data_IF_674947268238
#
_entry.id   IF_674947268238
#
_cell.length_a   1.000
_cell.length_b   1.000
_cell.length_c   1.000
_cell.angle_alpha   90.00
_cell.angle_beta   90.00
_cell.angle_gamma   90.00
#
_symmetry.space_group_name_H-M   'P 1'
#
loop_
_entity.id
_entity.type
_entity.pdbx_description
1 polymer ?
#
# COMPACT_ATOMS: atom_id res chain seq x y z
N UNK A 1 28.31 -9.54 0.69
CA UNK A 1 28.92 -10.65 1.17
C UNK A 1 28.68 -12.12 0.80
N UNK A 2 29.30 -13.51 0.08
CA UNK A 2 29.01 -14.74 0.44
C UNK A 2 29.16 -15.12 1.83
N UNK A 3 29.82 -14.06 2.59
CA UNK A 3 30.50 -14.26 4.02
C UNK A 3 29.52 -14.20 4.80
N UNK A 4 28.49 -13.06 4.84
CA UNK A 4 27.79 -12.28 5.60
C UNK A 4 26.50 -13.34 5.65
N UNK A 5 26.44 -13.55 7.37
CA UNK A 5 24.98 -14.51 7.60
C UNK A 5 24.05 -13.45 7.96
N UNK A 6 22.74 -13.57 7.21
CA UNK A 6 21.41 -13.11 7.67
C UNK A 6 20.97 -13.64 8.38
N UNK A 7 20.56 -12.84 9.27
CA UNK A 7 19.11 -13.59 10.42
C UNK A 7 17.98 -13.13 10.35
N UNK A 8 16.51 -13.45 10.13
CA UNK A 8 15.57 -12.35 10.10
C UNK A 8 14.67 -13.25 10.57
N UNK A 9 13.96 -12.04 11.77
CA UNK A 9 13.17 -12.41 12.69
C UNK A 9 11.85 -11.98 12.35
N UNK A 10 10.91 -13.09 11.91
CA UNK A 10 9.07 -12.23 11.95
C UNK A 10 7.99 -12.99 13.04
N UNK A 11 7.39 -11.71 13.58
CA UNK A 11 6.63 -12.36 14.28
C UNK A 11 5.16 -13.67 13.63
N UNK A 12 5.18 -13.13 12.22
CA UNK A 12 4.29 -13.83 11.62
C UNK A 12 4.75 -15.39 11.23
N UNK A 13 4.63 -16.31 11.11
CA UNK A 13 4.14 -17.60 11.01
C UNK A 13 4.52 -18.04 9.04
N UNK A 14 4.24 -17.17 8.19
CA UNK A 14 4.43 -16.92 7.03
C UNK A 14 5.67 -16.44 6.76
N UNK A 15 6.08 -17.27 5.34
CA UNK A 15 6.91 -16.06 4.49
C UNK A 15 6.60 -15.10 4.33
N UNK A 16 7.39 -14.21 3.62
CA UNK A 16 7.43 -12.92 2.92
C UNK A 16 6.30 -13.18 1.45
N UNK A 17 5.16 -12.03 1.80
CA UNK A 17 3.80 -12.01 0.89
C UNK A 17 3.79 -10.85 1.35
N UNK A 18 2.91 -10.71 0.24
CA UNK A 18 2.00 -9.13 -0.44
C UNK A 18 0.78 -8.52 0.00
N UNK A 19 1.30 -8.22 1.32
CA UNK A 19 -0.12 -7.60 2.24
C UNK A 19 -1.38 -6.75 1.57
N UNK A 20 -0.68 -6.12 0.17
CA UNK A 20 -1.83 -5.17 -0.46
C UNK A 20 -2.74 -5.92 -1.74
N UNK A 21 -2.34 -7.24 -1.03
CA UNK A 21 -3.27 -8.29 -1.87
C UNK A 21 -4.25 -9.36 -1.12
N UNK A 22 -4.52 -8.71 0.44
CA UNK A 22 -4.98 -9.61 1.25
C UNK A 22 -6.60 -9.47 0.87
N UNK A 23 -6.90 -8.04 0.56
CA UNK A 23 -8.87 -7.83 0.05
C UNK A 23 -9.32 -9.30 -1.11
N UNK A 24 -8.12 -8.97 -1.89
CA UNK A 24 -8.00 -10.40 -2.97
C UNK A 24 -7.70 -11.89 -2.67
N UNK A 25 -7.55 -11.63 -1.21
CA UNK A 25 -7.46 -13.33 -0.92
C UNK A 25 -8.75 -13.34 0.12
N UNK A 26 -8.97 -11.98 0.41
CA UNK A 26 -10.54 -12.56 1.60
C UNK A 26 -11.70 -13.21 0.61
N UNK A 27 -11.52 -12.80 -0.61
CA UNK A 27 -12.32 -13.29 -1.84
C UNK A 27 -12.08 -14.30 -2.78
N UNK A 28 -11.07 -14.94 -2.29
CA UNK A 28 -10.74 -16.29 -3.10
C UNK A 28 -10.18 -15.99 -4.44
N UNK A 29 -10.55 -14.69 -5.10
CA UNK A 29 -9.52 -14.00 -6.31
C UNK A 29 -8.50 -14.38 -6.28
N UNK A 30 -7.43 -14.35 -5.37
CA UNK A 30 -5.89 -14.42 -5.40
C UNK A 30 -5.96 -16.15 -4.30
N UNK A 31 -5.24 -16.94 -4.28
CA UNK A 31 -4.87 -18.19 -3.94
C UNK A 31 -3.49 -17.41 -2.88
N UNK A 32 -3.84 -17.80 -1.58
CA UNK A 32 -2.36 -17.81 -0.70
C UNK A 32 -0.90 -17.98 -1.72
N UNK A 33 -0.78 -18.42 -2.21
CA UNK A 33 0.66 -19.22 -2.87
C UNK A 33 0.64 -17.89 -4.00
N UNK A 34 -0.33 -17.58 -4.26
CA UNK A 34 -0.28 -15.82 -5.01
C UNK A 34 0.49 -14.55 -4.44
N UNK A 35 0.26 -14.70 -3.21
CA UNK A 35 0.38 -13.28 -2.48
C UNK A 35 2.04 -13.58 -1.89
N UNK A 36 2.41 -15.19 -2.15
CA UNK A 36 3.87 -15.39 -1.41
C UNK A 36 5.05 -14.37 -2.55
N UNK A 37 5.92 -13.50 -2.24
CA UNK A 37 6.68 -12.82 -2.40
C UNK A 37 8.07 -13.62 -2.98
N UNK A 38 8.63 -14.75 -2.11
CA UNK A 38 9.47 -15.77 -2.30
C UNK A 38 8.92 -17.04 -2.23
N UNK A 39 9.25 -17.92 -2.92
CA UNK A 39 9.11 -19.53 -2.41
C UNK A 39 10.05 -19.76 -1.55
N UNK A 40 9.49 -21.18 -0.60
CA UNK A 40 10.39 -21.64 0.07
C UNK A 40 12.00 -22.01 -0.34
N UNK A 41 11.73 -22.77 -1.62
CA UNK A 41 12.90 -23.04 -2.41
C UNK A 41 13.85 -22.14 -2.96
N UNK A 42 13.35 -20.96 -3.00
CA UNK A 42 14.06 -20.23 -3.68
C UNK A 42 14.46 -19.28 -2.31
N UNK A 43 14.00 -19.17 -0.76
CA UNK A 43 14.88 -19.15 0.07
C UNK A 43 15.69 -19.65 0.74
N UNK A 44 15.67 -21.52 0.10
CA UNK A 44 17.08 -22.44 0.72
C UNK A 44 18.21 -21.90 -0.57
N UNK A 45 18.25 -21.02 -1.39
CA UNK A 45 19.05 -20.57 -2.23
C UNK A 45 19.93 -19.51 -1.74
N UNK A 46 19.37 -19.03 -0.48
CA UNK A 46 20.09 -17.17 -0.02
C UNK A 46 20.64 -17.80 1.42
N UNK A 47 22.02 -17.43 1.26
CA UNK A 47 22.41 -17.16 2.77
C UNK A 47 21.69 -16.57 4.18
N UNK A 48 20.68 -17.21 4.47
CA UNK A 48 19.42 -16.49 5.01
C UNK A 48 18.82 -17.28 5.76
N UNK A 49 18.71 -17.17 7.38
CA UNK A 49 17.74 -17.61 8.24
C UNK A 49 16.56 -16.92 8.54
N UNK A 50 15.43 -17.41 7.71
CA UNK A 50 14.09 -17.38 8.50
C UNK A 50 13.47 -17.58 9.89
N UNK A 51 13.21 -17.11 10.83
CA UNK A 51 13.08 -17.46 12.12
C UNK A 51 12.07 -16.98 12.10
N UNK A 52 10.51 -18.04 11.53
CA UNK A 52 9.52 -17.80 11.84
C UNK A 52 8.75 -17.84 12.92
N UNK A 53 7.56 -16.63 13.09
CA UNK A 53 6.90 -16.79 14.65
C UNK A 53 7.96 -16.42 15.98
N UNK A 54 8.76 -15.77 15.36
CA UNK A 54 9.27 -15.10 16.31
C UNK A 54 9.69 -13.77 16.63
N UNK A 55 9.03 -13.14 17.18
CA UNK A 55 8.93 -11.70 17.59
C UNK A 55 10.39 -11.52 18.77
N UNK A 56 11.17 -10.40 18.18
CA UNK A 56 12.24 -9.73 19.12
C UNK A 56 11.24 -8.80 20.34
N UNK A 57 12.02 -8.92 21.13
CA UNK A 57 11.19 -7.79 22.52
C UNK A 57 12.57 -7.09 23.38
N UNK A 58 13.49 -7.23 22.85
CA UNK A 58 14.23 -6.10 23.32
C UNK A 58 15.93 -5.83 22.66
N UNK A 59 15.97 -4.84 22.23
CA UNK A 59 17.11 -4.38 21.49
C UNK A 59 18.64 -3.81 22.71
N UNK A 60 19.90 -4.65 22.92
CA UNK A 60 20.40 -3.84 23.67
C UNK A 60 21.32 -3.24 22.48
N UNK A 61 21.64 -1.77 22.23
CA UNK A 61 22.26 -1.27 21.29
C UNK A 61 23.77 -1.24 21.64
N UNK A 62 24.35 -1.20 22.84
CA UNK A 62 25.43 -1.46 23.46
C UNK A 62 26.20 -2.28 23.34
N UNK A 63 25.37 -3.55 23.81
CA UNK A 63 26.49 -5.29 23.62
C UNK A 63 25.85 -5.65 22.64
N UNK A 64 25.67 -5.22 21.64
CA UNK A 64 24.48 -5.30 20.30
C UNK A 64 24.22 -7.13 20.22
N UNK A 65 23.05 -6.78 21.18
CA UNK A 65 21.81 -7.97 21.14
C UNK A 65 20.62 -7.85 21.11
N UNK A 66 20.00 -8.51 20.27
CA UNK A 66 18.43 -8.54 20.04
C UNK A 66 17.95 -10.00 21.04
N UNK A 67 16.89 -9.63 21.71
CA UNK A 67 16.20 -10.73 22.58
C UNK A 67 15.01 -11.42 22.11
N UNK A 68 14.89 -12.75 22.04
CA UNK A 68 13.85 -12.89 20.93
C UNK A 68 12.48 -13.08 22.12
N UNK A 69 11.16 -13.55 21.82
CA UNK A 69 10.23 -13.41 22.59
C UNK A 69 10.55 -14.95 23.56
N UNK A 70 11.24 -15.71 23.79
CA UNK A 70 11.89 -16.51 24.38
C UNK A 70 13.03 -16.58 24.96
N UNK A 71 13.50 -15.14 24.90
CA UNK A 71 14.40 -15.12 26.01
C UNK A 71 16.02 -15.61 25.68
N UNK A 72 15.78 -15.79 23.93
CA UNK A 72 17.24 -16.16 23.52
C UNK A 72 17.94 -15.05 22.86
N UNK A 73 19.03 -14.75 23.10
CA UNK A 73 19.98 -13.39 23.00
C UNK A 73 21.01 -13.89 21.40
N UNK A 74 20.41 -13.04 20.34
CA UNK A 74 21.21 -12.73 19.01
C UNK A 74 22.39 -11.89 18.84
N UNK A 75 23.69 -12.40 18.65
CA UNK A 75 24.34 -11.26 18.12
C UNK A 75 23.99 -10.52 16.58
N UNK A 76 24.20 -9.50 17.28
CA UNK A 76 25.02 -8.22 14.98
C UNK A 76 25.81 -7.68 15.42
N UNK A 77 26.69 -7.69 14.59
CA UNK A 77 27.25 -6.47 13.56
C UNK A 77 26.47 -5.35 13.50
N UNK A 78 25.53 -5.76 12.28
CA UNK A 78 24.43 -4.75 11.91
C UNK A 78 22.68 -4.70 12.20
N UNK A 79 22.05 -3.99 12.45
CA UNK A 79 20.76 -4.48 12.74
C UNK A 79 19.96 -3.44 11.46
N UNK A 80 18.85 -4.50 11.24
CA UNK A 80 17.92 -3.39 10.15
C UNK A 80 16.80 -3.56 11.09
N UNK A 81 15.97 -2.69 11.19
CA UNK A 81 14.72 -2.82 11.72
C UNK A 81 13.99 -2.08 10.81
N UNK A 82 12.63 -3.78 9.92
CA UNK A 82 11.81 -3.11 9.35
C UNK A 82 10.78 -4.09 9.83
N UNK A 83 9.64 -3.78 11.10
CA UNK A 83 8.90 -3.90 12.16
C UNK A 83 7.89 -3.42 11.20
N UNK A 84 7.66 -2.54 10.09
CA UNK A 84 6.49 -1.83 9.33
C UNK A 84 5.59 -0.96 10.38
N UNK A 85 4.16 -1.34 10.52
CA UNK A 85 3.25 -0.55 11.09
C UNK A 85 2.04 -1.55 11.22
N UNK A 86 0.81 -1.59 12.11
CA UNK A 86 0.06 -2.06 12.88
C UNK A 86 -1.02 -1.10 12.24
N UNK A 87 -2.38 -1.85 11.88
CA UNK A 87 -4.03 -0.79 12.21
C UNK A 87 -4.12 -0.23 13.16
N UNK A 88 -3.82 0.84 12.65
CA UNK A 88 -4.57 1.87 13.73
C UNK A 88 -6.82 1.45 13.84
N UNK A 89 -6.64 1.34 15.16
CA UNK A 89 -8.14 1.48 16.25
C UNK A 89 -8.52 2.14 16.93
N UNK A 90 -9.56 2.76 16.71
CA UNK A 90 -10.36 3.20 18.42
C UNK A 90 -9.70 2.60 18.85
N UNK A 91 -9.73 3.56 20.53
CA UNK A 91 -9.54 2.29 21.78
C UNK A 91 -10.63 1.18 22.41
N UNK A 92 -11.42 1.69 21.99
CA UNK A 92 -13.22 1.25 22.37
C UNK A 92 -13.64 0.47 21.08
N UNK A 93 -12.99 -0.13 20.21
CA UNK A 93 -13.26 -0.42 19.14
C UNK A 93 -13.43 -1.99 19.29
N UNK A 94 -13.05 -2.49 20.42
CA UNK A 94 -13.14 -4.29 21.06
C UNK A 94 -13.11 -5.18 20.19
N UNK A 95 -11.80 -5.11 19.84
CA UNK A 95 -11.24 -6.22 18.33
C UNK A 95 -10.82 -7.40 19.41
N UNK A 96 -11.28 -7.72 19.93
CA UNK A 96 -11.70 -9.04 21.05
C UNK A 96 -12.80 -9.51 20.85
N UNK A 97 -13.74 -8.81 20.60
CA UNK A 97 -15.21 -9.27 20.18
C UNK A 97 -15.51 -9.56 19.24
N UNK A 98 -16.35 -10.98 18.87
CA UNK A 98 -16.71 -11.13 17.53
C UNK A 98 -17.11 -9.95 16.41
N UNK A 99 -17.41 -9.92 15.18
CA UNK A 99 -17.60 -9.24 14.34
C UNK A 99 -16.67 -7.78 13.42
N UNK A 100 -15.39 -8.11 14.49
CA UNK A 100 -14.52 -6.63 14.81
C UNK A 100 -13.38 -7.21 14.20
N UNK A 101 -12.98 -6.15 13.20
CA UNK A 101 -11.94 -6.26 11.97
C UNK A 101 -11.06 -5.57 11.84
N UNK A 102 -9.23 -5.91 11.78
CA UNK A 102 -8.91 -5.37 10.87
C UNK A 102 -8.27 -5.89 10.05
N UNK A 103 -7.57 -5.04 8.66
CA UNK A 103 -6.71 -5.85 7.61
C UNK A 103 -5.48 -5.55 7.17
N UNK A 104 -4.49 -5.99 8.47
CA UNK A 104 -3.07 -5.96 7.84
C UNK A 104 -2.56 -7.29 7.67
N UNK A 105 -2.90 -7.97 8.51
CA UNK A 105 -2.24 -9.81 8.40
C UNK A 105 -3.25 -10.55 7.81
N UNK A 106 -2.08 -11.61 7.61
CA UNK A 106 -2.57 -13.09 6.89
C UNK A 106 -3.55 -13.56 8.15
N UNK A 107 -3.20 -13.43 9.77
CA UNK A 107 -4.63 -13.65 10.27
C UNK A 107 -5.58 -12.79 10.31
N UNK A 108 -5.69 -11.54 10.40
CA UNK A 108 -6.91 -10.58 10.57
C UNK A 108 -7.68 -11.25 8.95
N UNK A 109 -6.85 -11.34 7.88
CA UNK A 109 -7.78 -11.72 6.48
C UNK A 109 -8.10 -13.37 6.31
N UNK A 110 -7.92 -13.82 7.34
CA UNK A 110 -8.23 -15.71 8.13
C UNK A 110 -9.61 -15.36 8.62
N UNK A 111 -9.06 -14.90 9.79
CA UNK A 111 -10.11 -14.53 10.78
C UNK A 111 -11.37 -13.86 10.22
N UNK A 112 -11.56 -12.44 9.41
CA UNK A 112 -12.55 -11.89 8.83
C UNK A 112 -13.17 -13.10 8.11
N UNK A 113 -12.79 -13.76 6.65
CA UNK A 113 -13.03 -14.79 6.23
C UNK A 113 -13.55 -15.90 7.07
N UNK A 114 -12.94 -16.36 7.74
CA UNK A 114 -13.63 -17.49 8.20
C UNK A 114 -14.69 -17.14 9.21
N UNK A 115 -14.53 -15.88 9.27
CA UNK A 115 -16.23 -14.84 10.28
C UNK A 115 -17.22 -15.28 9.00
N UNK A 116 -17.07 -14.40 8.16
CA UNK A 116 -17.80 -14.47 7.54
C UNK A 116 -19.11 -15.65 6.46
N UNK A 117 -17.94 -16.44 6.65
CA UNK A 117 -18.29 -18.08 6.29
C UNK A 117 -19.19 -18.53 7.42
N UNK A 118 -19.04 -18.38 8.63
CA UNK A 118 -19.40 -18.92 9.65
C UNK A 118 -20.87 -18.41 9.94
N UNK A 119 -20.88 -17.30 9.60
CA UNK A 119 -22.47 -16.09 9.65
C UNK A 119 -23.39 -17.57 8.76
N UNK A 120 -23.27 -18.48 8.03
CA UNK A 120 -24.01 -19.02 7.64
C UNK A 120 -25.06 -18.48 6.41
N UNK A 121 -24.67 -16.87 6.19
CA UNK A 121 -25.85 -16.45 5.20
C UNK A 121 -24.98 -16.46 3.88
N UNK A 122 -25.60 -16.20 3.01
CA UNK A 122 -25.53 -15.89 1.50
C UNK A 122 -24.86 -14.40 1.46
N UNK A 123 -24.05 -14.28 0.37
CA UNK A 123 -22.85 -13.26 0.56
C UNK A 123 -24.35 -11.67 0.35
N UNK A 124 -25.29 -11.84 -0.43
CA UNK A 124 -25.71 -10.93 -0.81
C UNK A 124 -26.80 -10.32 0.19
N UNK A 125 -26.69 -11.77 1.45
CA UNK A 125 -27.28 -11.26 2.92
C UNK A 125 -26.62 -10.57 3.69
N UNK A 126 -25.20 -11.11 3.76
CA UNK A 126 -24.51 -10.23 4.62
C UNK A 126 -23.98 -8.89 4.63
N UNK A 127 -24.10 -8.29 5.49
CA UNK A 127 -23.81 -6.77 5.46
C UNK A 127 -22.66 -6.41 6.23
N UNK A 128 -21.51 -5.48 6.08
CA UNK A 128 -20.26 -5.22 6.19
C UNK A 128 -19.70 -3.94 6.40
N UNK A 129 -20.05 -3.22 7.60
CA UNK A 129 -19.53 -1.91 7.18
C UNK A 129 -18.02 -1.97 8.10
N UNK A 130 -17.14 -0.73 6.51
CA UNK A 130 -15.62 -0.32 6.01
C UNK A 130 -15.65 0.85 7.36
N UNK A 131 -15.10 1.06 8.55
CA UNK A 131 -14.78 2.74 8.86
C UNK A 131 -13.34 2.72 8.61
N UNK A 132 -13.34 4.00 7.32
CA UNK A 132 -12.59 4.47 6.70
C UNK A 132 -13.16 4.37 5.14
N UNK A 133 -12.93 5.72 4.57
CA UNK A 133 -12.85 5.56 3.16
C UNK A 133 -11.51 5.81 2.18
N UNK A 134 -10.23 5.81 2.46
CA UNK A 134 -9.06 5.86 2.18
C UNK A 134 -8.86 4.33 1.46
N UNK A 135 -7.83 4.89 1.41
CA UNK A 135 -7.01 3.56 -0.30
C UNK A 135 -7.26 2.00 -0.05
N UNK A 136 -7.31 1.44 1.72
CA UNK A 136 -7.53 0.37 1.84
C UNK A 136 -9.15 -0.36 2.32
N UNK A 137 -9.58 0.64 2.74
CA UNK A 137 -11.02 0.54 2.36
C UNK A 137 -12.03 0.59 1.52
N UNK A 138 -11.12 1.71 0.76
CA UNK A 138 -12.06 1.36 -0.61
C UNK A 138 -11.68 -0.07 -1.41
N UNK A 139 -10.29 -0.77 -1.31
CA UNK A 139 -9.99 -1.89 -2.08
C UNK A 139 -10.57 -3.14 -1.43
N UNK A 140 -10.89 -2.84 0.05
CA UNK A 140 -11.59 -4.02 0.94
C UNK A 140 -13.10 -3.73 -0.01
N UNK A 141 -13.61 -2.64 -0.08
CA UNK A 141 -15.02 -2.59 -0.27
C UNK A 141 -14.79 -3.46 -1.92
N UNK A 142 -14.27 -2.76 -2.80
CA UNK A 142 -14.06 -3.54 -4.05
C UNK A 142 -14.27 -4.49 -4.16
N UNK A 143 -13.39 -5.40 -3.56
CA UNK A 143 -12.92 -6.69 -3.11
C UNK A 143 -14.30 -7.78 -2.67
N UNK A 144 -14.92 -7.17 -1.39
CA UNK A 144 -16.51 -7.72 -0.77
C UNK A 144 -17.33 -7.45 -2.21
N UNK A 145 -17.53 -6.49 -2.77
CA UNK A 145 -18.92 -6.17 -3.39
C UNK A 145 -19.00 -7.24 -4.92
N UNK A 146 -18.10 -7.34 -5.36
CA UNK A 146 -17.51 -8.81 -6.09
C UNK A 146 -18.09 -9.54 -5.66
N UNK A 147 -18.49 -10.22 -4.23
CA UNK A 147 -19.22 -11.26 -3.83
C UNK A 147 -20.64 -10.98 -3.51
N UNK A 148 -21.03 -9.64 -4.15
CA UNK A 148 -22.65 -8.99 -3.74
C UNK A 148 -22.49 -8.91 -2.41
N UNK A 149 -21.92 -8.50 -1.40
CA UNK A 149 -21.50 -8.24 -0.29
C UNK A 149 -22.26 -6.67 0.08
N UNK A 150 -22.84 -6.60 0.91
CA UNK A 150 -23.59 -5.27 1.20
C UNK A 150 -22.74 -4.58 1.85
N UNK A 151 -22.42 -3.13 1.62
CA UNK A 151 -21.13 -2.43 1.94
C UNK A 151 -21.96 -1.27 2.31
N UNK A 152 -21.32 -0.37 3.75
CA UNK A 152 -21.59 0.59 4.14
C UNK A 152 -20.14 1.26 4.36
N UNK A 153 -19.74 2.46 3.93
CA UNK A 153 -18.73 3.00 4.81
C UNK A 153 -18.90 4.17 5.29
N UNK A 154 -18.33 4.22 6.45
CA UNK A 154 -18.08 5.12 7.20
C UNK A 154 -16.60 6.33 7.33
N UNK A 155 -17.17 7.74 6.73
CA UNK A 155 -16.20 8.52 6.60
C UNK A 155 -15.78 9.46 7.74
N UNK A 156 -15.17 9.85 8.15
CA UNK A 156 -14.83 10.95 8.86
C UNK A 156 -14.80 12.43 8.57
N UNK A 157 -14.52 12.51 7.28
CA UNK A 157 -13.93 13.48 6.49
C UNK A 157 -15.59 13.63 5.38
N UNK A 158 -15.25 15.11 4.90
CA UNK A 158 -16.50 15.24 3.65
C UNK A 158 -16.28 14.42 2.50
N UNK A 159 -14.81 13.63 2.01
CA UNK A 159 -14.46 13.35 0.84
C UNK A 159 -13.79 11.80 1.12
N UNK A 160 -13.56 11.21 0.31
CA UNK A 160 -12.67 9.63 -0.18
C UNK A 160 -11.40 10.25 -0.33
N UNK A 161 -10.47 9.61 0.09
CA UNK A 161 -9.23 9.91 -0.36
C UNK A 161 -8.47 10.94 -0.26
N UNK A 162 -8.62 11.69 1.00
CA UNK A 162 -8.27 12.75 1.07
C UNK A 162 -7.26 13.48 1.51
N UNK A 163 -6.17 12.55 1.39
CA UNK A 163 -4.54 12.75 1.11
C UNK A 163 -3.97 12.52 0.09
N UNK A 164 -5.17 11.85 -1.01
CA UNK A 164 -4.57 11.07 -2.34
C UNK A 164 -5.42 12.02 -3.46
N UNK A 165 -6.76 12.77 -3.08
CA UNK A 165 -7.25 13.37 -4.23
C UNK A 165 -8.00 14.84 -3.81
N UNK A 166 -7.75 15.57 -4.78
CA UNK A 166 -8.95 16.86 -4.45
C UNK A 166 -10.01 16.41 -4.57
N UNK A 167 -10.98 18.05 -4.26
CA UNK A 167 -12.09 18.02 -4.35
C UNK A 167 -13.00 17.31 -5.17
N UNK A 168 -12.94 17.27 -6.13
CA UNK A 168 -13.40 17.32 -7.33
C UNK A 168 -13.51 15.30 -7.51
N UNK A 169 -11.90 15.06 -7.91
CA UNK A 169 -11.50 13.84 -7.91
C UNK A 169 -12.34 12.65 -7.18
N UNK A 170 -12.51 13.20 -5.91
CA UNK A 170 -13.20 12.50 -4.84
C UNK A 170 -14.74 12.38 -4.50
N UNK A 171 -15.15 13.79 -5.11
CA UNK A 171 -16.53 13.60 -5.67
C UNK A 171 -16.82 12.66 -6.75
N UNK A 172 -16.41 12.76 -8.24
CA UNK A 172 -16.22 12.01 -8.82
C UNK A 172 -16.10 10.09 -8.45
N UNK A 173 -15.22 10.05 -7.67
CA UNK A 173 -15.14 8.73 -6.74
C UNK A 173 -15.70 8.11 -6.35
N UNK A 174 -16.76 9.23 -5.48
CA UNK A 174 -17.73 8.99 -4.50
C UNK A 174 -18.95 8.33 -5.07
N UNK A 175 -19.47 9.52 -5.82
CA UNK A 175 -20.24 8.57 -6.74
C UNK A 175 -20.57 7.56 -8.08
N UNK A 176 -18.92 7.35 -8.30
CA UNK A 176 -19.14 5.90 -8.96
C UNK A 176 -19.04 4.81 -7.79
N UNK A 177 -18.64 4.63 -6.52
CA UNK A 177 -18.85 4.33 -5.43
C UNK A 177 -20.14 3.81 -5.30
N UNK A 178 -20.90 5.27 -5.01
CA UNK A 178 -22.35 5.16 -4.70
C UNK A 178 -23.41 4.39 -5.86
N UNK A 179 -23.10 4.39 -6.95
CA UNK A 179 -23.87 4.01 -8.22
C UNK A 179 -23.49 2.13 -8.28
N UNK A 180 -22.26 1.54 -7.82
CA UNK A 180 -22.17 0.57 -7.39
C UNK A 180 -22.72 0.01 -6.17
N UNK A 181 -23.83 0.42 -5.83
CA UNK A 181 -24.15 0.10 -4.40
C UNK A 181 -23.81 0.50 -3.16
N UNK A 182 -22.63 1.09 -3.24
CA UNK A 182 -21.73 0.53 -2.04
C UNK A 182 -22.93 2.40 -1.22
N UNK A 183 -22.99 2.02 0.00
CA UNK A 183 -23.47 3.16 1.10
C UNK A 183 -22.23 3.96 1.48
N UNK A 184 -22.24 5.29 1.69
CA UNK A 184 -21.76 5.90 2.28
C UNK A 184 -21.73 7.06 3.32
N UNK A 185 -21.86 7.03 4.71
CA UNK A 185 -21.33 7.79 4.98
C UNK A 185 -20.42 8.89 5.44
N UNK A 186 -20.78 10.15 5.01
CA UNK A 186 -19.53 10.96 5.04
C UNK A 186 -19.62 11.99 6.16
N UNK A 187 -18.65 12.56 6.74
CA UNK A 187 -18.36 13.69 7.97
C UNK A 187 -18.97 13.37 9.39
N UNK A 188 -18.82 11.72 9.25
CA UNK A 188 -19.58 10.31 10.40
C UNK A 188 -18.26 10.00 11.12
N UNK A 189 -18.61 9.25 12.12
CA UNK A 189 -17.39 8.61 13.13
C UNK A 189 -18.68 7.60 13.68
N UNK A 190 -18.17 6.20 14.07
CA UNK A 190 -18.66 5.11 14.84
C UNK A 190 -18.41 5.58 16.27
N UNK A 191 -19.41 5.54 16.85
CA UNK A 191 -19.50 6.12 18.79
C UNK A 191 -19.80 5.03 19.16
N UNK A 192 -20.28 4.27 18.97
CA UNK A 192 -20.70 2.81 19.82
C UNK A 192 -20.64 1.65 18.76
N UNK A 193 -20.03 -0.03 19.54
CA UNK A 193 -20.53 -1.05 18.59
C UNK A 193 -20.70 -1.92 19.74
N UNK A 194 -22.16 -2.17 19.40
CA UNK A 194 -22.21 -3.57 20.70
C UNK A 194 -23.27 -5.05 19.66
N UNK A 195 -23.11 -6.07 20.32
CA UNK A 195 -23.73 -7.22 19.62
C UNK A 195 -25.32 -7.14 19.67
N UNK A 196 -26.07 -7.44 19.24
CA UNK A 196 -27.22 -7.23 19.15
C UNK A 196 -27.88 -8.41 19.68
N UNK A 197 -28.67 -8.06 20.82
CA UNK A 197 -29.34 -9.23 21.64
C UNK A 197 -30.65 -9.91 20.81
N UNK A 198 -31.02 -9.02 20.03
CA UNK A 198 -32.14 -9.49 19.30
C UNK A 198 -32.08 -10.68 18.29
N UNK A 199 -30.87 -10.17 17.55
CA UNK A 199 -30.26 -11.01 16.32
C UNK A 199 -29.24 -11.32 16.66
N UNK A 200 -28.70 -12.84 16.98
CA UNK A 200 -27.85 -13.24 17.50
C UNK A 200 -26.73 -13.11 15.98
N UNK A 201 -25.30 -12.26 16.16
CA UNK A 201 -24.40 -12.82 14.78
C UNK A 201 -24.64 -11.09 13.99
N UNK A 202 -25.24 -10.35 14.62
CA UNK A 202 -25.33 -8.97 13.94
C UNK A 202 -24.99 -8.19 15.24
N UNK A 203 -24.62 -7.04 14.82
CA UNK A 203 -24.02 -5.51 14.92
C UNK A 203 -24.39 -4.70 15.30
N UNK A 204 -25.12 -3.95 16.41
CA UNK A 204 -25.64 -2.39 16.29
C UNK A 204 -24.44 -1.66 16.35
N UNK A 205 -25.09 -0.39 15.11
CA UNK A 205 -23.03 -0.05 15.12
C UNK A 205 -23.97 1.46 15.55
N UNK A 206 -23.65 2.25 16.03
CA UNK A 206 -24.09 3.67 15.96
C UNK A 206 -23.16 4.67 15.70
N UNK A 207 -23.64 5.93 14.87
CA UNK A 207 -22.91 6.63 14.91
C UNK A 207 -23.35 8.35 15.03
N UNK A 208 -22.00 9.05 15.32
CA UNK A 208 -22.25 10.08 16.05
C UNK A 208 -23.48 11.00 15.57
N UNK A 209 -23.68 10.80 14.62
CA UNK A 209 -24.73 11.63 14.20
C UNK A 209 -26.20 11.21 14.79
N UNK A 210 -26.15 10.00 15.10
CA UNK A 210 -27.27 9.16 15.90
C UNK A 210 -27.63 8.29 14.58
N UNK A 211 -27.48 8.37 13.41
CA UNK A 211 -28.08 7.41 12.51
C UNK A 211 -27.53 5.68 13.21
N UNK A 212 -28.39 4.53 13.29
CA UNK A 212 -27.82 3.26 14.21
C UNK A 212 -27.48 2.42 12.80
N UNK A 213 -27.10 1.35 12.06
CA UNK A 213 -26.86 0.73 11.28
C UNK A 213 -26.45 -0.74 12.21
N UNK A 214 -27.17 -1.77 11.62
CA UNK A 214 -27.00 -2.67 11.73
C UNK A 214 -26.02 -3.87 10.60
N UNK A 215 -25.09 -4.37 11.10
CA UNK A 215 -24.38 -5.23 10.17
C UNK A 215 -24.13 -6.95 10.80
N UNK A 216 -23.09 -7.16 10.43
CA UNK A 216 -22.45 -9.04 11.00
C UNK A 216 -21.29 -8.55 10.77
N UNK A 217 -20.35 -7.60 10.09
CA UNK A 217 -19.05 -7.51 10.81
C UNK A 217 -18.99 -5.85 10.24
N UNK A 218 -17.75 -5.74 11.24
CA UNK A 218 -16.74 -4.14 10.79
C UNK A 218 -15.63 -4.15 10.90
N UNK A 219 -15.11 -3.50 9.80
CA UNK A 219 -13.86 -3.42 9.60
C UNK A 219 -13.06 -1.95 9.56
N UNK A 220 -12.15 -1.90 10.40
CA UNK A 220 -11.43 -0.46 10.55
C UNK A 220 -10.29 -0.37 9.41
N UNK A 221 -10.27 -0.15 8.81
CA UNK A 221 -9.54 1.02 7.68
C UNK A 221 -9.04 1.86 7.73
N UNK A 222 -8.76 3.10 8.97
CA UNK A 222 -8.43 4.40 9.13
C UNK A 222 -6.58 4.61 9.50
N UNK A 223 -6.00 3.81 8.90
CA UNK A 223 -4.35 4.18 8.80
C UNK A 223 -3.80 3.17 9.57
N UNK A 224 -2.15 3.90 9.54
CA UNK A 224 -1.82 2.83 10.32
C UNK A 224 -0.74 3.41 11.07
N UNK A 225 -0.25 2.81 12.44
CA UNK A 225 1.02 3.34 13.09
C UNK A 225 2.09 2.40 13.24
N UNK A 226 3.17 3.05 13.05
CA UNK A 226 4.85 2.43 12.62
C UNK A 226 4.91 1.64 14.11
N UNK A 227 5.65 0.38 13.86
CA UNK A 227 5.65 -0.24 15.59
C UNK A 227 7.35 0.09 15.93
N UNK A 228 7.13 1.17 16.26
CA UNK A 228 8.56 2.05 16.76
C UNK A 228 8.80 1.85 18.25
N UNK A 229 7.93 1.31 19.68
CA UNK A 229 8.06 0.28 20.46
C UNK A 229 9.47 0.21 20.77
N UNK A 230 9.89 -1.29 20.62
CA UNK A 230 11.16 -1.69 20.31
C UNK A 230 12.30 -0.78 20.33
N UNK A 231 12.19 -0.06 18.89
CA UNK A 231 13.47 1.33 18.92
C UNK A 231 13.57 2.21 19.94
N UNK A 232 12.18 2.88 20.36
CA UNK A 232 12.07 3.77 21.57
C UNK A 232 12.61 3.38 22.91
N UNK A 233 12.27 2.11 22.93
CA UNK A 233 12.47 1.28 24.43
C UNK A 233 14.34 0.68 24.64
N UNK A 234 14.59 0.72 23.33
CA UNK A 234 16.10 0.91 23.26
C UNK A 234 17.09 2.46 23.15
N UNK A 235 16.10 3.54 23.46
CA UNK A 235 17.19 4.55 22.92
C UNK A 235 17.37 4.75 21.81
N UNK A 236 16.67 4.81 20.48
CA UNK A 236 16.76 5.20 19.33
C UNK A 236 16.07 6.29 19.25
N UNK A 237 16.30 7.58 18.64
CA UNK A 237 15.79 8.28 18.56
C UNK A 237 14.45 8.17 17.62
N UNK A 238 13.03 8.49 17.83
CA UNK A 238 11.74 8.44 17.36
C UNK A 238 11.37 9.72 16.86
N UNK A 239 10.45 9.78 16.22
CA UNK A 239 9.29 10.92 15.99
C UNK A 239 7.88 9.95 15.81
N UNK A 240 7.52 10.37 14.78
CA UNK A 240 6.06 9.25 14.18
C UNK A 240 7.02 7.97 13.66
N UNK A 241 8.02 7.62 13.36
CA UNK A 241 8.70 6.33 12.76
C UNK A 241 10.23 6.38 13.47
N UNK A 242 11.14 5.53 13.21
CA UNK A 242 12.45 5.88 13.40
C UNK A 242 13.06 6.67 12.97
N UNK A 243 13.73 7.54 13.59
CA UNK A 243 14.35 8.85 12.94
C UNK A 243 15.82 7.97 12.19
N UNK A 244 15.67 8.07 10.67
CA UNK A 244 17.03 8.12 9.98
C UNK A 244 18.00 8.96 9.19
N UNK A 245 19.52 8.76 8.92
CA UNK A 245 19.50 9.98 7.63
C UNK A 245 19.59 9.38 6.49
N UNK A 246 20.37 9.59 5.76
CA UNK A 246 20.37 9.56 3.78
C UNK A 246 20.66 8.21 3.84
N UNK A 247 21.69 7.79 4.68
CA UNK A 247 22.22 6.13 4.95
C UNK A 247 21.41 4.76 4.94
N UNK A 248 20.38 5.61 5.47
CA UNK A 248 18.95 5.03 6.41
C UNK A 248 19.67 4.37 7.75
N UNK A 249 20.47 4.78 8.47
CA UNK A 249 20.83 4.98 9.41
C UNK A 249 20.31 5.33 10.84
N UNK A 250 19.88 5.14 11.58
CA UNK A 250 19.43 5.49 12.55
C UNK A 250 20.15 6.29 14.24
N UNK A 251 20.10 6.55 15.21
CA UNK A 251 20.81 7.76 15.84
C UNK A 251 21.98 6.66 16.68
N UNK A 252 22.25 5.63 16.03
CA UNK A 252 23.45 4.40 16.46
C UNK A 252 23.76 4.07 15.00
N UNK A 253 24.79 4.10 15.08
CA UNK A 253 25.88 3.68 13.82
C UNK A 253 25.38 2.09 12.97
N UNK A 254 25.21 1.29 13.73
CA UNK A 254 25.08 0.05 13.36
C UNK A 254 23.65 -0.18 13.97
N UNK A 255 22.52 0.24 13.79
CA UNK A 255 21.64 -0.13 13.45
C UNK A 255 20.66 1.12 12.47
N UNK A 256 20.27 0.45 11.00
CA UNK A 256 18.89 0.74 10.47
C UNK A 256 17.72 0.44 10.48
N UNK A 257 16.69 1.37 9.61
CA UNK A 257 15.26 1.71 9.97
C UNK A 257 15.08 1.57 8.00
N UNK A 258 14.25 0.65 7.89
CA UNK A 258 13.55 0.87 6.39
C UNK A 258 12.06 0.17 6.67
N UNK A 259 11.40 0.82 5.10
CA UNK A 259 10.05 0.44 5.56
C UNK A 259 9.18 1.08 5.39
N UNK A 260 7.98 1.03 6.00
CA UNK A 260 7.35 1.85 7.06
C UNK A 260 7.24 2.56 8.26
N UNK A 261 8.52 1.80 8.90
CA UNK A 261 8.82 2.57 10.40
C UNK A 261 9.50 3.45 10.27
N UNK A 262 10.31 3.68 8.52
CA UNK A 262 11.53 4.47 8.67
C UNK A 262 11.26 5.99 8.94
N UNK A 263 11.52 7.19 9.52
CA UNK A 263 11.24 8.62 9.38
C UNK A 263 12.45 9.24 8.65
N UNK A 264 12.23 9.28 7.48
CA UNK A 264 13.36 10.70 6.67
C UNK A 264 12.53 11.93 6.68
N UNK A 265 13.55 12.44 7.06
CA UNK A 265 13.18 14.27 7.24
C UNK A 265 12.07 14.60 7.08
N UNK A 266 11.17 13.92 8.32
CA UNK A 266 9.58 14.07 9.30
C UNK A 266 8.78 13.22 8.62
N UNK A 267 9.44 12.91 7.09
CA UNK A 267 8.14 11.83 6.61
C UNK A 267 8.25 10.52 6.82
N UNK A 268 6.99 9.64 6.45
CA UNK A 268 7.04 8.73 6.65
C UNK A 268 6.41 8.00 4.80
N UNK A 269 7.10 7.08 4.54
CA UNK A 269 7.35 6.65 3.00
C UNK A 269 6.33 5.03 3.15
N UNK A 270 4.68 5.51 3.20
CA UNK A 270 3.89 4.08 3.72
C UNK A 270 3.67 3.26 2.37
N UNK A 271 4.24 3.26 0.93
CA UNK A 271 4.24 2.32 0.35
C UNK A 271 5.47 1.35 -0.20
N UNK A 272 4.96 0.14 -1.01
CA UNK A 272 6.15 -0.77 -1.11
C UNK A 272 6.97 -0.63 -1.93
N UNK A 273 7.09 0.40 -2.70
CA UNK A 273 8.24 0.97 -3.66
C UNK A 273 9.37 1.92 -2.99
N UNK A 274 8.80 2.73 -1.90
CA UNK A 274 9.80 3.12 -0.76
C UNK A 274 10.46 2.35 -0.52
N UNK A 275 9.81 1.17 0.32
CA UNK A 275 10.55 0.33 1.18
C UNK A 275 11.64 -0.89 0.56
N UNK A 276 10.89 -0.47 -1.17
CA UNK A 276 12.46 -1.48 -1.97
C UNK A 276 13.34 -0.19 -2.16
N UNK A 277 13.16 0.84 -3.28
CA UNK A 277 14.24 1.89 -2.90
C UNK A 277 15.24 1.98 -1.76
N UNK A 278 14.71 1.99 -0.73
CA UNK A 278 15.55 2.01 0.89
C UNK A 278 16.29 1.07 1.07
N UNK A 279 15.76 -0.26 1.37
CA UNK A 279 15.77 -1.83 0.49
C UNK A 279 17.58 -1.19 -0.27
N UNK A 280 17.25 -0.88 -1.44
CA UNK A 280 18.72 -1.17 -2.42
C UNK A 280 19.62 0.26 -1.91
N UNK A 281 19.25 1.40 -1.44
CA UNK A 281 19.82 2.34 -0.88
C UNK A 281 20.64 1.79 0.13
N UNK A 282 20.23 1.09 1.16
CA UNK A 282 20.53 0.49 2.45
C UNK A 282 21.81 -0.66 1.54
N UNK A 283 20.93 -1.82 0.98
CA UNK A 283 21.84 -2.78 0.90
C UNK A 283 23.83 -2.39 -0.21
N UNK A 284 23.59 -1.35 -0.95
CA UNK A 284 24.29 -1.09 -1.79
C UNK A 284 25.22 0.43 -0.49
N UNK A 285 24.87 0.83 0.35
CA UNK A 285 26.03 1.34 1.36
C UNK A 285 26.35 0.19 2.09
N UNK A 286 25.56 -0.67 2.74
CA UNK A 286 26.29 -1.81 3.46
C UNK A 286 27.56 -2.81 2.83
N UNK A 287 27.14 -3.00 1.28
CA UNK A 287 28.21 -3.31 0.34
C UNK A 287 29.61 -2.37 0.10
N UNK A 288 29.46 -1.41 0.86
CA UNK A 288 30.83 0.00 0.86
C UNK A 288 30.43 1.21 0.14
N UNK A 289 29.93 0.77 -0.66
CA UNK A 289 28.81 2.26 -1.42
C UNK A 289 28.30 3.31 -1.07
N UNK A 290 29.46 4.13 -0.02
CA UNK A 290 29.08 5.56 0.57
C UNK A 290 28.22 6.77 -0.23
N UNK A 291 28.09 6.52 -1.30
CA UNK A 291 27.37 7.61 -2.31
C UNK A 291 25.93 7.26 -3.25
N UNK A 292 25.96 5.90 -1.81
CA UNK A 292 24.41 5.33 -2.53
C UNK A 292 23.61 6.43 -1.03
N UNK A 293 22.92 7.02 -1.58
CA UNK A 293 21.93 8.03 -0.86
C UNK A 293 20.36 7.80 -1.16
N UNK A 294 19.47 8.00 -0.11
CA UNK A 294 18.06 8.21 -0.10
C UNK A 294 17.84 9.48 0.17
N UNK A 295 16.78 9.59 -0.88
CA UNK A 295 16.32 11.43 -1.46
C UNK A 295 15.37 11.18 -0.87
N UNK A 296 14.30 10.38 -0.70
CA UNK A 296 13.20 10.49 -0.35
C UNK A 296 12.63 9.37 -1.82
N UNK A 297 11.20 9.19 -1.34
CA UNK A 297 10.35 8.80 -2.45
C UNK A 297 9.13 9.20 -3.25
N UNK A 298 8.54 9.35 -4.34
CA UNK A 298 7.79 9.77 -4.91
C UNK A 298 6.34 9.24 -4.33
N UNK A 299 5.78 9.61 -3.44
CA UNK A 299 4.16 8.56 -3.19
C UNK A 299 3.51 8.98 -4.34
N UNK A 300 3.11 7.58 -4.58
CA UNK A 300 1.75 7.00 -5.22
C UNK A 300 1.08 6.45 -4.69
N UNK A 301 -0.28 6.73 -5.52
CA UNK A 301 -1.46 5.70 -4.96
C UNK A 301 -2.32 5.48 -6.38
N UNK A 302 -2.60 4.16 -6.78
CA UNK A 302 -3.36 3.43 -7.62
C UNK A 302 -4.53 2.98 -6.87
N UNK A 303 -5.29 3.00 -6.96
CA UNK A 303 -6.86 2.32 -6.40
C UNK A 303 -7.09 1.18 -7.03
N UNK A 304 -6.91 -0.16 -6.60
CA UNK A 304 -7.46 -1.44 -7.27
C UNK A 304 -9.08 -1.19 -6.91
N UNK A 305 -9.83 -1.14 -8.16
CA UNK A 305 -11.33 -1.26 -8.20
C UNK A 305 -11.62 -1.35 -9.80
N UNK A 306 -12.47 -2.72 -9.81
CA UNK A 306 -12.65 -2.72 -11.17
C UNK A 306 -13.59 -2.21 -11.88
N UNK A 307 -12.63 -1.44 -13.50
CA UNK A 307 -13.53 -0.85 -14.35
C UNK A 307 -13.59 0.47 -13.84
N UNK A 308 -12.81 0.85 -12.47
CA UNK A 308 -12.23 2.46 -12.33
C UNK A 308 -11.11 2.46 -12.38
N UNK A 309 -10.44 3.14 -13.62
CA UNK A 309 -9.02 3.65 -13.43
C UNK A 309 -8.62 4.74 -12.80
N UNK A 310 -8.39 4.72 -11.42
CA UNK A 310 -7.54 6.24 -10.59
C UNK A 310 -6.46 5.96 -9.81
N UNK A 311 -5.65 6.47 -9.92
CA UNK A 311 -4.15 7.08 -9.67
C UNK A 311 -4.25 8.22 -9.33
N UNK A 312 -2.86 8.49 -8.26
CA UNK A 312 -2.11 9.90 -8.30
C UNK A 312 -0.87 9.46 -7.63
N UNK A 313 0.01 10.54 -7.78
CA UNK A 313 1.20 10.12 -7.93
C UNK A 313 2.27 12.24 -7.39
N UNK A 314 2.69 12.00 -6.76
CA UNK A 314 3.39 13.57 -5.76
C UNK A 314 3.13 14.10 -5.21
N UNK A 315 3.14 15.11 -5.19
CA UNK A 315 2.56 16.70 -4.17
C UNK A 315 1.13 16.77 -5.08
N UNK A 316 0.02 16.17 -4.58
CA UNK A 316 -1.29 16.68 -4.73
C UNK A 316 -2.08 17.29 -3.82
N UNK A 317 -1.72 17.85 -2.81
CA UNK A 317 -2.19 18.83 -2.06
C UNK A 317 -0.96 20.01 -2.16
N UNK A 318 -0.93 20.90 -2.82
CA UNK A 318 -0.01 21.99 -2.55
C UNK A 318 -0.78 23.32 -1.98
N UNK A 319 -0.05 24.34 -1.80
CA UNK A 319 -0.76 25.51 -0.92
C UNK A 319 -2.09 26.41 -1.80
N UNK A 320 -3.33 26.31 -1.04
CA UNK A 320 -3.63 27.45 -2.02
C UNK A 320 -3.53 28.72 -2.50
N UNK A 321 -3.74 29.05 -3.62
CA UNK A 321 -3.11 30.18 -4.06
C UNK A 321 -1.75 31.14 -3.92
N UNK A 322 -0.23 29.86 -4.14
CA UNK A 322 0.97 29.92 -3.81
C UNK A 322 1.02 30.09 -5.19
N UNK A 323 2.03 31.13 -6.05
CA UNK A 323 2.14 31.85 -7.29
C UNK A 323 2.90 30.95 -7.65
N UNK A 324 3.80 30.16 -7.34
CA UNK A 324 4.71 28.83 -7.86
C UNK A 324 4.27 27.89 -7.64
N UNK A 325 2.84 27.36 -7.80
CA UNK A 325 2.06 26.24 -8.38
C UNK A 325 0.99 26.86 -9.61
N UNK A 326 1.03 25.93 -10.33
CA UNK A 326 -0.04 25.98 -11.68
C UNK A 326 -0.55 24.90 -11.69
N UNK A 327 -1.48 24.74 -12.09
CA UNK A 327 -2.62 23.67 -11.78
C UNK A 327 -3.25 23.13 -13.23
N UNK A 328 -2.80 22.59 -14.07
CA UNK A 328 -3.67 21.76 -15.21
C UNK A 328 -5.05 20.81 -15.45
N UNK A 329 -5.78 21.41 -15.78
CA UNK A 329 -6.87 20.58 -15.55
C UNK A 329 -8.10 20.19 -16.98
N UNK A 330 -7.80 19.05 -16.51
CA UNK A 330 -8.81 18.25 -18.19
C UNK A 330 -9.96 17.73 -16.98
N UNK A 331 -11.39 17.65 -17.32
CA UNK A 331 -12.28 16.88 -17.01
C UNK A 331 -13.51 16.18 -17.88
N UNK A 332 -13.99 15.87 -18.09
CA UNK A 332 -14.90 15.42 -18.44
C UNK A 332 -15.94 14.27 -17.75
N UNK A 333 -17.13 14.92 -16.99
CA UNK A 333 -18.08 14.40 -15.94
C UNK A 333 -18.83 13.30 -16.34
N UNK A 334 -19.15 13.21 -17.75
CA UNK A 334 -20.11 12.13 -18.39
C UNK A 334 -19.66 10.89 -18.46
N UNK A 335 -17.92 11.06 -18.94
CA UNK A 335 -17.05 10.11 -18.97
C UNK A 335 -16.75 9.45 -18.05
N UNK A 336 -16.51 10.39 -16.61
CA UNK A 336 -15.97 10.08 -15.58
C UNK A 336 -14.37 10.19 -15.55
N UNK A 337 -13.84 11.54 -16.38
CA UNK A 337 -12.52 11.84 -17.12
C UNK A 337 -12.30 12.61 -15.99
N UNK A 338 -11.34 12.71 -15.29
CA UNK A 338 -10.62 13.37 -14.71
C UNK A 338 -8.76 13.51 -14.89
N UNK A 339 -8.07 14.94 -15.24
CA UNK A 339 -6.93 14.53 -15.35
C UNK A 339 -6.33 16.22 -14.71
N UNK A 340 -5.50 15.92 -14.00
CA UNK A 340 -4.98 17.19 -13.15
C UNK A 340 -3.43 16.62 -12.95
N UNK A 341 -3.16 17.92 -13.30
CA UNK A 341 -1.01 17.93 -13.33
C UNK A 341 -0.88 19.35 -12.69
N UNK A 342 0.16 18.99 -11.55
CA UNK A 342 0.45 20.09 -10.53
C UNK A 342 1.81 20.28 -11.10
N UNK A 343 2.31 21.74 -11.50
CA UNK A 343 3.81 22.23 -11.72
C UNK A 343 3.94 22.77 -11.31
N UNK A 344 5.68 22.84 -10.76
CA UNK A 344 6.26 24.10 -9.92
C UNK A 344 7.35 24.91 -10.81
N UNK A 345 7.49 25.40 -11.20
CA UNK A 345 9.13 26.19 -11.73
C UNK A 345 9.12 25.04 -13.22
N UNK A 346 8.08 25.13 -14.23
CA UNK A 346 8.05 24.14 -14.99
C UNK A 346 8.35 22.65 -14.49
N UNK A 347 8.49 22.34 -13.57
CA UNK A 347 8.22 20.95 -13.40
C UNK A 347 7.43 20.11 -12.90
N UNK A 348 6.95 19.18 -13.61
CA UNK A 348 5.58 18.00 -12.76
C UNK A 348 6.13 18.31 -11.41
N UNK A 349 5.12 18.12 -10.34
CA UNK A 349 5.13 17.70 -9.19
C UNK A 349 4.19 16.87 -8.18
N UNK A 350 2.98 16.86 -9.16
CA UNK A 350 1.90 15.95 -9.09
C UNK A 350 0.80 15.59 -10.22
N UNK A 351 0.09 14.83 -9.82
CA UNK A 351 -0.59 14.59 -10.71
C UNK A 351 -1.95 13.60 -10.41
N UNK A 352 -3.62 13.87 -10.76
CA UNK A 352 -4.28 13.08 -10.30
C UNK A 352 -4.66 12.42 -11.66
N UNK A 353 -5.01 11.62 -12.03
CA UNK A 353 -5.46 10.50 -13.34
C UNK A 353 -6.98 9.53 -12.92
N UNK A 354 -8.15 10.39 -13.26
CA UNK A 354 -9.22 9.38 -13.07
C UNK A 354 -9.52 9.29 -14.41
N UNK A 355 -10.30 7.86 -15.07
CA UNK A 355 -10.84 7.38 -15.91
C UNK A 355 -9.57 6.70 -17.09
N UNK A 356 -8.64 7.08 -17.01
CA UNK A 356 -7.82 7.00 -17.77
C UNK A 356 -6.33 6.81 -17.10
N UNK A 357 -5.59 5.97 -16.57
CA UNK A 357 -3.97 5.76 -15.74
C UNK A 357 -3.16 5.99 -16.68
N UNK A 358 -3.01 6.03 -18.37
CA UNK A 358 -1.88 5.45 -19.39
C UNK A 358 -0.83 6.32 -19.22
N UNK A 359 -0.97 7.41 -18.80
CA UNK A 359 0.44 8.15 -18.48
C UNK A 359 0.76 7.98 -17.09
N UNK A 360 0.22 7.08 -16.27
CA UNK A 360 0.82 7.39 -15.04
C UNK A 360 2.37 7.09 -14.81
N UNK A 361 2.98 6.19 -15.59
CA UNK A 361 4.16 5.57 -15.84
C UNK A 361 5.34 6.92 -16.21
N UNK A 362 4.35 7.44 -17.49
CA UNK A 362 5.49 8.84 -17.39
C UNK A 362 5.54 9.72 -16.50
N UNK A 363 4.27 10.20 -15.88
CA UNK A 363 4.37 11.07 -15.26
C UNK A 363 5.33 10.93 -13.92
N UNK A 364 5.08 9.69 -13.18
CA UNK A 364 6.09 9.20 -12.45
C UNK A 364 7.45 9.46 -12.61
N UNK A 365 7.96 9.22 -13.58
CA UNK A 365 9.07 9.04 -14.86
C UNK A 365 9.72 10.62 -14.77
N UNK A 366 8.65 11.88 -15.11
CA UNK A 366 8.91 13.11 -14.94
C UNK A 366 9.15 13.58 -13.29
N UNK A 367 8.24 13.14 -12.48
CA UNK A 367 8.72 13.80 -11.12
C UNK A 367 9.54 12.95 -11.05
N UNK A 368 10.19 12.02 -11.08
CA UNK A 368 11.12 11.55 -10.49
C UNK A 368 12.48 12.15 -10.98
N UNK A 369 12.39 11.82 -12.72
CA UNK A 369 13.75 12.64 -12.73
C UNK A 369 14.30 14.14 -12.64
N UNK A 370 12.82 14.81 -12.33
CA UNK A 370 12.77 16.41 -12.23
C UNK A 370 13.01 17.03 -13.15
N UNK A 371 13.01 16.60 -14.57
CA UNK A 371 12.92 17.26 -15.44
C UNK A 371 12.01 18.32 -16.07
N UNK A 372 12.31 19.71 -16.54
CA UNK A 372 11.68 20.69 -16.66
C UNK A 372 10.64 19.74 -18.31
N UNK A 373 9.37 20.86 -18.35
CA UNK A 373 8.55 20.40 -19.04
C UNK A 373 8.88 21.40 -20.32
N UNK A 374 9.09 22.50 -20.25
CA UNK A 374 9.84 23.23 -21.87
C UNK A 374 8.18 22.80 -22.83
N UNK A 375 8.79 22.13 -23.83
CA UNK A 375 7.67 21.83 -24.75
C UNK A 375 6.68 20.63 -24.77
N UNK A 376 7.54 19.85 -23.81
CA UNK A 376 6.21 18.87 -23.32
C UNK A 376 4.94 19.46 -22.47
N UNK A 377 4.86 20.49 -22.29
CA UNK A 377 3.46 21.22 -21.36
C UNK A 377 2.39 20.58 -22.27
N UNK A 378 2.64 20.97 -23.40
CA UNK A 378 1.08 20.99 -24.32
C UNK A 378 0.95 19.37 -24.34
N UNK A 379 2.08 18.31 -24.14
CA UNK A 379 1.53 17.34 -24.17
C UNK A 379 0.87 16.56 -23.12
N UNK A 380 0.93 17.23 -21.71
CA UNK A 380 0.20 16.85 -20.40
C UNK A 380 -1.28 16.37 -20.73
N UNK A 381 -1.80 17.38 -21.14
CA UNK A 381 -3.32 17.51 -21.39
C UNK A 381 -3.76 16.48 -22.85
N UNK A 382 -2.75 16.57 -23.65
CA UNK A 382 -3.31 15.89 -25.24
C UNK A 382 -2.93 14.28 -24.84
N UNK A 383 -2.38 13.79 -23.75
CA UNK A 383 -1.81 12.29 -23.89
C UNK A 383 -0.85 12.14 -25.25
N UNK A 384 -0.22 11.47 -24.30
CA UNK A 384 0.86 10.70 -25.62
C UNK A 384 0.48 10.09 -26.76
N UNK A 385 -1.41 10.00 -26.91
CA UNK A 385 -1.93 9.28 -28.47
C UNK A 385 -0.83 7.51 -28.62
N UNK A 386 0.19 7.21 -28.01
CA UNK A 386 1.13 5.82 -27.87
C UNK A 386 0.41 5.16 -26.92
N UNK A 387 -0.41 4.86 -26.46
CA UNK A 387 -0.53 3.41 -25.65
C UNK A 387 -0.75 2.82 -26.68
N UNK A 388 0.40 1.80 -26.62
CA UNK A 388 0.42 -0.02 -26.74
C UNK A 388 -0.95 -0.39 -26.25
N UNK A 389 -1.65 -1.31 -27.19
CA UNK A 389 -3.03 -1.47 -26.92
C UNK A 389 -2.87 -2.86 -26.20
N UNK A 390 -3.38 -3.05 -24.80
CA UNK A 390 -3.11 -4.46 -24.21
C UNK A 390 -3.28 -5.36 -24.99
N UNK A 391 -2.59 -6.61 -25.05
CA UNK A 391 -1.90 -7.47 -25.62
C UNK A 391 -2.38 -8.54 -24.57
N UNK A 392 -3.49 -9.66 -24.84
CA UNK A 392 -3.71 -10.84 -23.85
C UNK A 392 -4.22 -10.36 -22.68
N UNK A 393 -4.47 -11.09 -21.47
CA UNK A 393 -4.73 -10.93 -19.98
C UNK A 393 -3.95 -10.00 -19.42
N UNK A 394 -4.32 -9.06 -18.84
CA UNK A 394 -3.91 -7.71 -18.12
C UNK A 394 -2.96 -8.86 -17.19
N UNK A 395 -1.40 -7.91 -17.22
CA UNK A 395 -0.54 -8.31 -15.85
C UNK A 395 0.02 -7.14 -15.13
N UNK A 396 0.03 -5.40 -15.72
CA UNK A 396 0.50 -5.42 -15.09
C UNK A 396 -0.64 -3.69 -15.47
N UNK A 397 -1.40 -3.57 -14.24
CA UNK A 397 -2.54 -2.33 -14.25
C UNK A 397 -2.34 -1.20 -14.17
N UNK A 398 -1.22 -1.18 -13.36
CA UNK A 398 -0.73 0.49 -13.08
C UNK A 398 -0.14 1.04 -14.71
N UNK A 399 0.14 0.34 -16.16
CA UNK A 399 0.85 0.47 -16.82
C UNK A 399 0.44 -0.17 -17.67
N UNK A 400 -0.88 -0.58 -18.34
CA UNK A 400 -1.75 -1.00 -18.66
C UNK A 400 -0.99 -1.85 -19.70
N UNK A 401 -0.38 -2.92 -19.02
CA UNK A 401 0.32 -4.14 -19.84
C UNK A 401 -0.44 -5.42 -19.59
N UNK A 402 -0.45 -5.84 -21.18
CA UNK A 402 -0.83 -7.54 -21.01
C UNK A 402 0.50 -8.88 -21.19
N UNK A 403 -0.04 -9.80 -20.95
CA UNK A 403 0.93 -11.00 -20.73
C UNK A 403 1.81 -11.32 -22.50
N UNK A 404 0.60 -10.58 -23.52
CA UNK A 404 1.20 -10.57 -24.73
C UNK A 404 2.43 -9.39 -24.82
N UNK A 405 1.84 -8.14 -24.46
CA UNK A 405 3.18 -7.02 -24.46
C UNK A 405 4.08 -7.61 -23.84
N UNK A 406 4.08 -8.51 -22.54
CA UNK A 406 5.56 -9.16 -22.23
C UNK A 406 6.06 -10.20 -22.78
N UNK A 407 5.58 -10.87 -23.39
CA UNK A 407 5.98 -12.01 -24.32
C UNK A 407 6.42 -11.28 -25.55
N UNK A 408 6.02 -10.53 -26.09
CA UNK A 408 6.72 -9.68 -27.26
C UNK A 408 7.84 -8.55 -26.93
N UNK A 409 7.95 -8.36 -26.02
CA UNK A 409 9.13 -7.80 -25.24
C UNK A 409 10.12 -8.36 -25.20
N UNK A 410 9.68 -10.42 -24.41
CA UNK A 410 11.19 -10.61 -24.27
C UNK A 410 11.70 -11.18 -25.96
N UNK A 411 10.60 -11.92 -26.33
CA UNK A 411 10.62 -11.87 -27.84
C UNK A 411 12.02 -10.95 -28.55
N UNK A 412 11.83 -10.06 -28.73
CA UNK A 412 12.39 -8.64 -29.19
C UNK A 412 14.16 -8.89 -27.88
N UNK A 413 14.14 -9.30 -27.40
CA UNK A 413 15.37 -9.78 -26.74
C UNK A 413 16.07 -8.75 -25.46
N UNK A 414 14.24 -8.49 -24.73
CA UNK A 414 14.33 -7.54 -22.79
C UNK A 414 14.25 -9.36 -22.26
N UNK A 415 15.99 -10.76 -22.08
CA UNK A 415 15.72 -11.29 -21.21
C UNK A 415 15.60 -11.17 -20.02
N UNK A 416 16.14 -9.97 -19.03
CA UNK A 416 16.49 -9.89 -17.85
C UNK A 416 15.15 -8.87 -17.56
N UNK A 417 14.87 -9.55 -16.06
CA UNK A 417 13.92 -8.48 -15.31
C UNK A 417 13.81 -7.17 -15.45
N UNK A 418 14.84 -6.27 -15.18
CA UNK A 418 15.10 -4.84 -15.37
C UNK A 418 14.73 -4.71 -16.61
N UNK A 419 15.70 -5.13 -17.60
CA UNK A 419 15.17 -4.04 -19.36
C UNK A 419 13.65 -4.57 -19.31
N UNK A 420 13.05 -5.77 -19.13
CA UNK A 420 11.74 -5.86 -19.43
C UNK A 420 10.97 -4.73 -19.05
N UNK A 421 11.05 -4.50 -17.08
CA UNK A 421 10.11 -3.90 -16.29
C UNK A 421 10.79 -2.34 -17.14
N UNK A 422 11.72 -1.74 -18.04
CA UNK A 422 12.25 -0.40 -18.61
C UNK A 422 11.73 -0.07 -19.64
N UNK A 423 11.32 -1.26 -20.22
CA UNK A 423 10.59 -1.35 -21.64
C UNK A 423 9.26 -1.13 -21.85
N UNK A 424 8.62 -2.05 -20.78
CA UNK A 424 7.09 -2.22 -20.93
C UNK A 424 6.75 -1.53 -19.54
N UNK A 425 6.87 -0.68 -19.35
CA UNK A 425 6.58 -0.17 -17.53
C UNK A 425 6.13 -1.09 -17.13
N UNK A 426 5.95 -2.68 -17.01
CA UNK A 426 5.38 -3.82 -15.48
C UNK A 426 6.63 -3.27 -14.74
N UNK A 427 5.72 -3.53 -13.39
CA UNK A 427 6.71 -3.62 -12.13
C UNK A 427 6.87 -2.61 -11.89
N UNK A 428 6.91 -1.17 -12.61
CA UNK A 428 7.50 -0.01 -11.84
C UNK A 428 6.62 0.76 -10.98
N UNK A 429 5.39 0.56 -10.91
CA UNK A 429 4.81 1.18 -10.78
C UNK A 429 4.39 0.51 -8.50
N UNK A 430 3.02 0.13 -8.52
CA UNK A 430 2.48 -0.28 -7.17
C UNK A 430 3.15 -2.02 -6.93
N UNK A 431 4.26 -2.47 -7.92
CA UNK A 431 5.25 -3.41 -7.59
C UNK A 431 4.22 -4.78 -7.49
N UNK A 432 2.61 -5.03 -7.55
CA UNK A 432 1.95 -6.23 -7.45
C UNK A 432 2.28 -7.39 -8.69
N UNK A 433 2.45 -6.44 -9.69
CA UNK A 433 2.97 -7.48 -10.94
C UNK A 433 4.00 -8.26 -10.85
N UNK A 434 5.05 -7.84 -10.46
CA UNK A 434 6.60 -8.25 -10.27
C UNK A 434 6.38 -9.87 -10.34
N UNK A 435 5.63 -10.35 -9.72
CA UNK A 435 6.25 -11.84 -9.35
C UNK A 435 5.17 -12.63 -11.02
N UNK A 436 4.36 -11.94 -11.20
CA UNK A 436 3.30 -12.65 -12.70
C UNK A 436 4.45 -12.05 -13.74
N UNK A 437 5.51 -11.42 -14.14
CA UNK A 437 6.42 -10.64 -14.67
C UNK A 437 7.90 -11.71 -14.95
N UNK A 438 7.95 -12.13 -13.59
CA UNK A 438 8.79 -12.95 -13.32
C UNK A 438 8.71 -14.39 -14.37
N UNK A 439 7.69 -14.70 -13.58
CA UNK A 439 6.90 -16.04 -14.47
C UNK A 439 7.09 -16.02 -15.56
N UNK A 440 7.06 -15.14 -16.40
CA UNK A 440 6.45 -14.41 -18.12
C UNK A 440 8.07 -15.29 -18.54
N UNK A 441 8.65 -14.17 -17.71
CA UNK A 441 10.45 -14.43 -18.44
C UNK A 441 10.99 -16.07 -18.12
N UNK A 442 10.31 -16.51 -17.24
CA UNK A 442 11.19 -17.87 -16.90
C UNK A 442 10.36 -18.98 -17.88
N UNK A 443 9.58 -18.64 -18.56
CA UNK A 443 8.44 -19.41 -19.22
C UNK A 443 7.94 -20.67 -19.24
#
# INVERSE_FOLDING_TARGET
>A
NSDDELHVFSEEAHPFYNRVLLPEYVTEELSWEKLLKIKEVELGKLNLQLHKACSISKIDKNEKWVTDHRGNKHHFDKLIIATGSRAFVPKDAQLDSPGRFTMRSKADADEFKTYLENTGLPPAEQHVVIVGGGLLGLELAAALQKELVNITIVQRSSRLMERQLDILSSRLLARDVQERGINIYFDNEVSTVFDDEENPGELTISLKSGKILNAHAIAYAIGTRPNIEIAKESGLICGRGVKVNEHLQTSNSDIFAIGEIAEYKGQLFGITSAAEEQAAVLSNFLAGDVSSIYRGSVLMNILKFKNLDLCSVGDINVPENDPAYEEIVFTDVSKRYYKKCIVKNDLLVGAILMGDKNEFAQFKTLIESKMELADKRDTLLRGSGNSKPVKGKLVCSCSQVGAGNLQEAIKNGNKDFTTLCKETGAGLGCGSCKTEVRELLVG
#
